data_IF_818688228375
#
_entry.id   IF_818688228375
#
_cell.length_a   1.000
_cell.length_b   1.000
_cell.length_c   1.000
_cell.angle_alpha   90.00
_cell.angle_beta   90.00
_cell.angle_gamma   90.00
#
_symmetry.space_group_name_H-M   'P 1'
#
loop_
_entity.id
_entity.type
_entity.pdbx_description
1 polymer ?
#
# COMPACT_ATOMS: atom_id res chain seq x y z
N UNK A 1 8.00 -1.89 37.72
CA UNK A 1 6.67 -1.26 37.60
C UNK A 1 5.68 -1.55 36.86
N UNK A 2 4.49 -1.88 36.60
CA UNK A 2 3.88 -2.44 36.17
C UNK A 2 3.25 -2.38 34.58
N UNK A 3 2.94 -3.31 33.80
CA UNK A 3 2.22 -3.52 32.98
C UNK A 3 1.18 -5.23 32.76
N UNK A 4 0.23 -5.16 33.49
CA UNK A 4 -0.76 -6.54 33.60
C UNK A 4 -0.94 -6.56 32.19
N UNK A 5 -0.46 -7.36 31.19
CA UNK A 5 -1.09 -8.12 30.33
C UNK A 5 -2.06 -9.15 31.21
N UNK A 6 -3.24 -9.07 30.86
CA UNK A 6 -4.53 -10.21 30.98
C UNK A 6 -4.33 -11.92 30.60
N UNK A 7 -3.81 -12.32 31.11
CA UNK A 7 -4.23 -13.81 30.65
C UNK A 7 -5.64 -13.98 30.48
N UNK A 8 -5.67 -14.61 28.50
CA UNK A 8 -6.67 -15.12 28.12
C UNK A 8 -6.81 -16.75 28.06
N UNK A 9 -5.15 -17.07 27.90
CA UNK A 9 -4.84 -18.48 27.47
C UNK A 9 -3.48 -18.47 28.46
N UNK A 10 -3.47 -19.78 29.31
CA UNK A 10 -2.12 -19.96 30.02
C UNK A 10 -1.08 -20.84 28.61
N UNK A 11 -1.75 -21.17 27.86
CA UNK A 11 -1.24 -22.00 26.99
C UNK A 11 -0.81 -21.27 25.20
N UNK A 12 -1.01 -20.12 25.42
CA UNK A 12 -0.34 -19.44 23.80
C UNK A 12 1.57 -19.09 24.72
N UNK A 13 2.01 -19.82 24.28
CA UNK A 13 3.74 -19.53 24.27
C UNK A 13 3.81 -18.75 22.81
N UNK A 14 5.14 -17.82 23.02
CA UNK A 14 5.25 -17.13 22.09
C UNK A 14 6.07 -17.46 21.17
N UNK A 15 6.71 -18.74 21.32
CA UNK A 15 6.99 -19.75 20.49
C UNK A 15 6.19 -20.71 19.70
N UNK A 16 5.11 -20.62 19.77
CA UNK A 16 3.97 -21.35 19.21
C UNK A 16 3.32 -20.87 18.37
N UNK A 17 2.88 -19.43 18.64
CA UNK A 17 2.30 -18.66 17.88
C UNK A 17 3.43 -18.59 16.64
N UNK A 18 2.63 -18.76 15.22
CA UNK A 18 3.60 -18.16 14.09
C UNK A 18 2.94 -16.79 14.15
N UNK A 19 3.61 -15.33 14.55
CA UNK A 19 3.40 -14.37 13.91
C UNK A 19 3.93 -14.03 13.36
N UNK A 20 4.55 -14.34 11.94
CA UNK A 20 4.99 -13.84 10.88
C UNK A 20 3.42 -14.34 10.11
N UNK A 21 2.97 -15.11 10.39
CA UNK A 21 1.47 -15.90 9.66
C UNK A 21 0.66 -14.78 10.23
N UNK A 22 0.41 -14.07 11.21
CA UNK A 22 -0.62 -13.20 11.48
C UNK A 22 -0.34 -12.18 11.67
N UNK A 23 0.93 -11.89 11.34
CA UNK A 23 1.47 -10.02 11.17
C UNK A 23 0.70 -9.76 9.83
N UNK A 24 0.45 -8.21 9.82
CA UNK A 24 -0.71 -7.66 8.09
C UNK A 24 1.00 -7.72 7.80
N UNK A 25 1.18 -8.23 6.49
CA UNK A 25 2.20 -8.14 5.63
C UNK A 25 2.75 -6.61 4.89
N UNK A 26 2.25 -5.34 5.72
CA UNK A 26 2.38 -4.19 5.32
C UNK A 26 1.22 -3.73 4.52
N UNK A 27 0.45 -4.55 4.04
CA UNK A 27 -0.41 -3.76 3.47
C UNK A 27 -1.31 -2.40 3.00
N UNK A 28 -1.01 -1.96 1.97
CA UNK A 28 -2.52 -0.57 1.58
C UNK A 28 -1.31 0.72 2.37
N UNK A 29 0.34 0.48 3.42
CA UNK A 29 0.74 1.94 4.09
C UNK A 29 1.92 2.35 2.98
N UNK A 30 2.29 1.13 2.19
CA UNK A 30 3.68 1.57 1.15
C UNK A 30 3.44 2.19 0.39
N UNK A 31 4.70 3.71 0.07
CA UNK A 31 4.15 4.50 -0.62
C UNK A 31 4.06 4.37 -2.31
N UNK A 32 4.92 2.94 -2.77
CA UNK A 32 4.75 2.35 -3.87
C UNK A 32 3.16 1.98 -4.37
N UNK A 33 2.22 1.47 -3.45
CA UNK A 33 0.87 1.53 -3.56
C UNK A 33 -0.16 2.85 -3.47
N UNK A 34 0.32 3.82 -2.52
CA UNK A 34 -0.37 4.94 -2.88
C UNK A 34 -0.53 5.84 -3.69
N UNK A 35 1.14 6.12 -4.74
CA UNK A 35 1.06 7.10 -5.38
C UNK A 35 0.75 6.71 -6.57
N UNK A 36 0.83 5.49 -7.31
CA UNK A 36 -0.13 4.81 -8.47
C UNK A 36 -1.71 4.78 -8.40
N UNK A 37 -1.61 4.83 -6.88
CA UNK A 37 -3.44 4.54 -7.13
C UNK A 37 -3.89 6.04 -7.06
N UNK A 38 -3.06 6.81 -6.45
CA UNK A 38 -3.85 8.68 -6.28
C UNK A 38 -3.54 9.12 -7.66
N UNK A 39 -2.71 9.04 -8.87
CA UNK A 39 -2.40 9.09 -10.01
C UNK A 39 -3.55 8.65 -10.66
N UNK A 40 -4.25 7.71 -10.43
CA UNK A 40 -4.93 7.17 -11.34
C UNK A 40 -6.43 7.94 -11.06
N UNK A 41 -6.51 7.87 -9.78
CA UNK A 41 -7.85 8.59 -9.17
C UNK A 41 -7.65 9.89 -9.99
N UNK A 42 -6.74 10.45 -10.15
CA UNK A 42 -6.66 11.54 -10.75
C UNK A 42 -7.02 11.92 -11.95
N UNK A 43 -6.41 10.71 -12.60
CA UNK A 43 -6.44 10.65 -14.12
C UNK A 43 -8.28 10.47 -14.41
N UNK A 44 -8.92 9.45 -13.27
CA UNK A 44 -10.08 9.41 -13.50
C UNK A 44 -11.17 10.76 -13.25
N UNK A 45 -10.89 11.33 -12.37
CA UNK A 45 -11.59 12.96 -12.29
C UNK A 45 -11.33 13.13 -13.72
N UNK A 46 -9.91 13.76 -13.97
CA UNK A 46 -9.62 14.73 -15.32
C UNK A 46 -10.11 14.32 -16.52
N UNK A 47 -10.64 12.72 -16.50
CA UNK A 47 -10.87 12.11 -18.15
C UNK A 47 -12.61 12.21 -17.44
N UNK A 48 -12.78 12.28 -16.11
CA UNK A 48 -14.75 12.71 -16.34
C UNK A 48 -14.85 13.92 -16.42
N UNK A 49 -14.32 14.81 -16.03
CA UNK A 49 -14.64 16.13 -16.45
C UNK A 49 -14.15 16.61 -17.50
N UNK A 50 -12.90 16.20 -18.50
CA UNK A 50 -13.24 16.37 -20.06
C UNK A 50 -13.93 15.95 -20.98
N UNK A 51 -14.56 14.42 -20.07
CA UNK A 51 -15.73 14.00 -21.11
C UNK A 51 -17.02 14.73 -20.98
N UNK A 52 -17.26 14.84 -19.63
CA UNK A 52 -18.75 15.65 -19.39
C UNK A 52 -18.68 17.13 -20.00
N UNK A 53 -17.52 18.17 -19.30
CA UNK A 53 -17.48 19.31 -19.18
C UNK A 53 -17.38 20.41 -20.82
N UNK A 54 -16.86 19.14 -21.47
CA UNK A 54 -16.64 19.71 -22.81
C UNK A 54 -14.95 19.58 -23.61
N UNK A 55 -14.09 20.27 -22.31
CA UNK A 55 -12.91 20.37 -22.64
C UNK A 55 -12.16 18.97 -22.86
N UNK A 56 -12.60 18.45 -24.10
CA UNK A 56 -12.06 16.90 -24.34
C UNK A 56 -10.74 16.57 -24.62
N UNK A 57 -9.40 17.72 -24.23
CA UNK A 57 -7.98 17.48 -24.31
C UNK A 57 -7.56 17.19 -22.34
N UNK A 58 -8.69 17.16 -21.93
CA UNK A 58 -8.62 16.66 -20.56
C UNK A 58 -8.67 14.75 -20.58
N UNK A 59 -9.08 14.34 -21.65
CA UNK A 59 -9.09 12.96 -21.34
C UNK A 59 -8.04 12.38 -21.87
N UNK A 60 -7.23 13.28 -22.57
CA UNK A 60 -5.48 12.76 -23.15
C UNK A 60 -5.33 13.08 -22.09
N UNK A 61 -5.03 13.98 -21.38
CA UNK A 61 -4.28 14.37 -19.79
C UNK A 61 -4.29 13.31 -18.93
N UNK A 62 -5.87 12.60 -18.60
CA UNK A 62 -5.94 11.54 -18.03
C UNK A 62 -5.92 10.26 -18.54
N UNK A 63 -5.70 10.21 -19.95
CA UNK A 63 -4.79 8.92 -20.12
C UNK A 63 -3.45 8.82 -20.09
N UNK A 64 -2.61 10.36 -20.66
CA UNK A 64 -1.47 10.49 -20.13
C UNK A 64 -0.78 9.82 -18.54
N UNK A 65 -2.18 10.96 -18.00
CA UNK A 65 -2.09 10.25 -16.34
C UNK A 65 -1.75 8.67 -15.66
N UNK A 66 -2.86 7.90 -16.71
CA UNK A 66 -2.75 6.56 -16.30
C UNK A 66 -1.60 5.90 -16.85
N UNK A 67 -1.34 5.86 -17.93
CA UNK A 67 0.57 5.45 -18.59
C UNK A 67 1.66 5.87 -17.61
N UNK A 68 1.66 7.10 -16.92
CA UNK A 68 2.29 7.52 -15.92
C UNK A 68 2.72 6.65 -15.11
N UNK A 69 1.59 6.47 -14.06
CA UNK A 69 1.12 5.64 -12.90
C UNK A 69 1.74 4.00 -13.42
N UNK A 70 1.08 3.42 -14.37
CA UNK A 70 2.17 2.06 -14.80
C UNK A 70 3.29 2.03 -14.75
N UNK A 71 4.13 3.21 -15.01
CA UNK A 71 5.79 3.57 -15.25
C UNK A 71 5.90 3.94 -14.15
N UNK A 72 5.45 4.67 -13.32
CA UNK A 72 6.12 4.44 -11.53
C UNK A 72 5.60 3.58 -10.76
N UNK A 73 4.95 2.68 -10.73
CA UNK A 73 4.18 1.34 -9.62
C UNK A 73 5.79 0.50 -9.88
N UNK A 74 6.83 0.25 -11.18
CA UNK A 74 7.48 -0.91 -10.76
C UNK A 74 8.75 0.15 -10.36
N UNK A 75 8.89 1.41 -10.96
CA UNK A 75 10.29 2.22 -9.78
C UNK A 75 9.82 2.20 -9.11
N UNK A 76 8.81 2.83 -8.35
CA UNK A 76 8.71 2.52 -6.72
C UNK A 76 8.69 1.26 -5.91
N UNK A 77 8.48 0.50 -6.63
CA UNK A 77 8.80 -0.71 -6.32
C UNK A 77 10.02 -1.08 -6.07
N UNK A 78 11.12 -1.15 -7.09
CA UNK A 78 12.77 -1.15 -7.17
C UNK A 78 13.15 -0.40 -6.45
N UNK A 79 12.71 1.18 -6.17
CA UNK A 79 12.81 1.93 -5.81
C UNK A 79 13.30 1.59 -3.94
N UNK A 80 12.80 0.32 -3.45
CA UNK A 80 12.56 -0.25 -1.76
C UNK A 80 11.19 0.99 -1.24
N UNK A 81 10.22 1.40 -2.05
CA UNK A 81 9.33 2.09 -1.45
C UNK A 81 7.85 1.28 -1.50
N UNK A 82 8.27 0.18 -1.67
CA UNK A 82 7.04 -1.07 -1.60
C UNK A 82 7.05 -1.77 -0.13
N UNK A 83 6.05 -2.68 0.38
CA UNK A 83 5.81 -3.32 1.45
C UNK A 83 7.11 -3.65 1.98
N UNK A 84 7.67 -3.51 3.10
CA UNK A 84 9.21 -3.96 3.99
C UNK A 84 8.03 -4.89 4.84
N UNK A 85 8.82 -5.89 4.63
CA UNK A 85 9.14 -7.15 5.40
C UNK A 85 9.51 -7.13 6.62
N UNK A 86 8.53 -7.02 7.77
CA UNK A 86 8.32 -7.02 9.15
C UNK A 86 9.73 -8.29 9.25
N UNK A 87 10.92 -8.30 9.69
CA UNK A 87 11.70 -9.46 10.39
C UNK A 87 11.34 -9.42 11.77
N UNK A 88 11.41 -11.25 11.97
CA UNK A 88 10.93 -11.08 13.70
C UNK A 88 12.53 -11.29 14.15
N UNK A 89 12.62 -9.92 14.94
CA UNK A 89 14.22 -10.23 16.06
C UNK A 89 14.17 -11.31 17.16
N UNK A 90 12.92 -11.80 17.30
CA UNK A 90 13.45 -12.91 18.31
C UNK A 90 13.19 -14.52 17.85
N UNK A 91 13.43 -14.52 16.41
CA UNK A 91 14.41 -16.15 16.18
C UNK A 91 15.89 -16.06 16.27
N UNK A 92 16.15 -15.67 16.86
CA UNK A 92 17.81 -15.57 17.62
C UNK A 92 18.27 -16.87 18.60
#
# INVERSE_FOLDING_TARGET
>A
MKSQYRNGAYDLDKSTIDYEAIQDPGHGHSVAGWIPAGMVMLAAVAGTIGFVAGPFMLVWVGVALVVLAIILAPILHKAGLGPKKHHNTLSK
#
